data_IF_490057859182
#
_entry.id   IF_490057859182
#
_cell.length_a   1.000
_cell.length_b   1.000
_cell.length_c   1.000
_cell.angle_alpha   90.00
_cell.angle_beta   90.00
_cell.angle_gamma   90.00
#
_symmetry.space_group_name_H-M   'P 1'
#
loop_
_entity.id
_entity.type
_entity.pdbx_description
1 polymer ?
#
# COMPACT_ATOMS: atom_id res chain seq x y z
N UNK A 1 24.99 -4.93 39.50
CA UNK A 1 24.05 -5.61 38.35
C UNK A 1 23.60 -6.92 38.74
N UNK A 2 22.71 -8.34 39.09
CA UNK A 2 23.11 -9.22 38.91
C UNK A 2 21.58 -10.11 37.91
N UNK A 3 21.88 -11.26 37.72
CA UNK A 3 20.97 -12.48 36.96
C UNK A 3 20.80 -13.28 38.23
N UNK A 4 19.80 -13.65 38.92
CA UNK A 4 19.59 -14.19 39.85
C UNK A 4 18.23 -15.11 39.32
N UNK A 5 18.37 -16.82 39.98
CA UNK A 5 17.29 -17.44 39.60
C UNK A 5 16.00 -17.14 40.34
N UNK A 6 14.99 -17.14 39.79
CA UNK A 6 13.82 -17.17 41.29
C UNK A 6 12.96 -18.18 41.20
N UNK A 7 12.21 -18.26 42.31
CA UNK A 7 11.48 -19.67 42.68
C UNK A 7 10.22 -20.47 41.32
N UNK A 8 10.05 -19.68 40.39
CA UNK A 8 9.27 -19.91 39.62
C UNK A 8 10.62 -20.52 38.32
N UNK A 9 11.73 -21.14 38.45
CA UNK A 9 12.69 -21.62 37.79
C UNK A 9 13.21 -20.65 36.20
N UNK A 10 12.73 -19.44 36.62
CA UNK A 10 13.16 -18.58 35.30
C UNK A 10 14.17 -17.39 35.91
N UNK A 11 14.71 -16.45 35.47
CA UNK A 11 15.75 -16.26 35.63
C UNK A 11 15.62 -14.43 35.37
N UNK A 12 15.87 -13.85 36.57
CA UNK A 12 15.93 -12.47 36.48
C UNK A 12 16.89 -11.60 36.28
N UNK A 13 16.82 -10.44 35.36
CA UNK A 13 17.84 -10.05 35.12
C UNK A 13 17.60 -8.28 35.76
N UNK A 14 18.46 -7.82 36.83
CA UNK A 14 18.62 -6.56 37.40
C UNK A 14 19.74 -5.38 36.59
N UNK A 15 19.61 -4.43 36.39
CA UNK A 15 20.24 -3.58 35.72
C UNK A 15 19.85 -2.15 36.45
N UNK A 16 21.33 -1.43 36.97
CA UNK A 16 21.32 0.00 36.78
C UNK A 16 21.30 0.64 35.45
N UNK A 17 20.56 1.40 35.65
CA UNK A 17 20.15 2.50 34.87
C UNK A 17 20.75 4.24 34.83
N UNK A 18 22.13 4.31 34.76
CA UNK A 18 21.95 5.94 35.30
C UNK A 18 21.11 6.67 34.48
N UNK A 19 20.87 8.29 35.34
CA UNK A 19 20.06 9.13 34.92
C UNK A 19 20.15 9.73 33.33
N UNK A 20 20.94 9.68 33.10
CA UNK A 20 21.82 10.60 32.10
C UNK A 20 21.23 9.32 30.76
N UNK A 21 21.50 8.13 31.09
CA UNK A 21 21.12 7.64 30.20
C UNK A 21 19.63 6.82 29.87
N UNK A 22 18.97 7.18 30.95
CA UNK A 22 17.07 7.16 30.52
C UNK A 22 16.41 7.26 29.66
N UNK A 23 16.78 8.46 29.47
CA UNK A 23 15.70 9.19 28.01
C UNK A 23 16.27 8.45 26.78
N UNK A 24 17.34 8.35 26.73
CA UNK A 24 17.56 7.47 25.48
C UNK A 24 17.51 5.90 25.22
N UNK A 25 17.04 5.15 26.45
CA UNK A 25 16.68 4.11 26.02
C UNK A 25 15.50 3.71 25.83
N UNK A 26 14.89 4.78 26.63
CA UNK A 26 12.95 4.99 26.98
C UNK A 26 12.75 4.40 28.32
N UNK A 27 13.68 4.28 29.20
CA UNK A 27 13.45 3.12 30.82
C UNK A 27 13.23 4.58 31.91
N UNK A 28 12.35 4.42 32.23
CA UNK A 28 11.79 5.74 33.37
C UNK A 28 12.70 5.29 34.70
N UNK A 29 13.10 4.03 35.02
CA UNK A 29 13.14 3.55 36.44
C UNK A 29 14.62 3.75 36.35
N UNK A 30 14.94 4.27 37.76
CA UNK A 30 16.56 3.29 38.31
C UNK A 30 17.11 1.62 37.86
N UNK A 31 16.03 1.10 38.25
CA UNK A 31 16.82 -0.68 37.83
C UNK A 31 15.70 -0.77 36.92
N UNK A 32 16.86 -1.22 35.63
CA UNK A 32 15.79 -2.30 34.79
C UNK A 32 15.51 -3.95 35.39
N UNK A 33 14.59 -4.17 35.03
CA UNK A 33 14.28 -5.32 35.46
C UNK A 33 13.15 -6.55 34.80
N UNK A 34 14.30 -7.71 33.95
CA UNK A 34 13.39 -8.76 32.67
C UNK A 34 13.57 -9.97 33.20
N UNK A 35 12.12 -10.73 33.30
CA UNK A 35 12.67 -12.06 33.89
C UNK A 35 13.06 -12.89 31.94
N UNK A 36 13.44 -14.73 32.25
CA UNK A 36 13.83 -14.94 31.02
C UNK A 36 13.86 -16.31 31.40
N UNK A 37 13.76 -17.08 30.37
CA UNK A 37 13.50 -18.60 30.44
C UNK A 37 14.23 -19.30 30.84
N UNK A 38 15.72 -18.32 30.24
CA UNK A 38 17.09 -19.01 29.83
C UNK A 38 18.24 -18.45 30.92
N UNK A 39 19.63 -18.74 31.97
CA UNK A 39 20.35 -17.74 32.03
C UNK A 39 21.19 -17.11 30.80
N UNK A 40 20.97 -18.10 29.59
CA UNK A 40 21.77 -17.62 28.24
C UNK A 40 21.09 -16.70 27.70
N UNK A 41 19.60 -16.79 27.33
CA UNK A 41 19.43 -15.13 27.13
C UNK A 41 19.40 -14.55 28.55
N UNK A 42 18.74 -14.42 29.28
CA UNK A 42 19.50 -13.07 30.34
C UNK A 42 20.57 -12.16 30.17
N UNK A 43 21.55 -13.55 30.48
CA UNK A 43 23.18 -12.94 29.70
C UNK A 43 23.23 -12.52 28.33
N UNK A 44 22.54 -12.57 27.41
CA UNK A 44 22.45 -11.59 26.27
C UNK A 44 21.91 -10.49 26.30
N UNK A 45 20.96 -10.44 27.21
CA UNK A 45 20.01 -9.17 27.16
C UNK A 45 21.12 -8.26 27.62
N UNK A 46 21.69 -8.73 28.93
CA UNK A 46 22.28 -8.37 29.94
C UNK A 46 23.68 -7.56 29.11
N UNK A 47 24.28 -8.09 27.84
CA UNK A 47 24.99 -7.97 27.60
C UNK A 47 24.85 -6.68 26.17
N UNK A 48 23.60 -6.73 25.58
CA UNK A 48 23.01 -5.93 24.96
C UNK A 48 22.83 -4.59 25.29
N UNK A 49 22.08 -4.80 26.81
CA UNK A 49 21.79 -3.45 27.62
C UNK A 49 22.75 -2.50 28.06
N UNK A 50 23.66 -3.14 28.24
CA UNK A 50 25.22 -2.70 28.71
C UNK A 50 25.68 -2.10 27.34
N UNK A 51 26.30 -2.69 26.57
CA UNK A 51 26.58 -2.08 25.11
C UNK A 51 26.06 -0.54 25.06
N UNK A 52 24.78 -0.65 25.09
CA UNK A 52 23.78 0.48 24.73
C UNK A 52 24.10 1.39 25.42
N UNK A 53 24.20 1.36 27.52
CA UNK A 53 24.57 2.44 28.26
C UNK A 53 26.02 2.87 27.68
N UNK A 54 26.37 1.76 27.84
CA UNK A 54 28.44 2.32 27.50
C UNK A 54 28.08 3.20 26.06
N UNK A 55 27.70 3.35 24.95
CA UNK A 55 27.47 3.80 23.87
C UNK A 55 26.59 5.22 24.30
N UNK A 56 25.89 5.48 24.91
CA UNK A 56 25.63 6.82 25.37
C UNK A 56 26.70 7.56 26.49
N UNK A 57 27.42 6.53 27.30
CA UNK A 57 27.70 7.17 28.28
C UNK A 57 29.64 7.75 27.06
N UNK A 58 29.89 7.04 26.16
CA UNK A 58 30.94 7.40 25.49
C UNK A 58 30.28 8.53 24.20
N UNK A 59 28.82 8.82 24.15
CA UNK A 59 28.83 10.23 23.60
C UNK A 59 28.53 9.06 21.79
N UNK A 60 28.56 8.37 21.83
CA UNK A 60 28.54 7.46 20.44
C UNK A 60 26.80 7.22 20.25
N UNK A 61 26.22 7.60 21.17
CA UNK A 61 24.68 7.38 21.44
C UNK A 61 24.24 8.47 20.57
N UNK A 62 24.17 8.84 19.91
CA UNK A 62 23.34 9.76 18.52
C UNK A 62 21.93 8.90 19.28
N UNK A 63 20.64 9.87 19.95
CA UNK A 63 19.67 9.20 19.93
C UNK A 63 19.45 9.31 18.00
N UNK A 64 18.76 7.58 17.65
CA UNK A 64 18.79 7.85 16.30
C UNK A 64 17.65 7.80 16.27
N UNK A 65 16.71 8.79 15.92
CA UNK A 65 15.38 8.67 15.58
C UNK A 65 14.91 7.38 14.85
N UNK A 66 16.00 6.95 13.91
CA UNK A 66 15.77 5.98 13.40
C UNK A 66 15.18 4.48 13.71
N UNK A 67 15.53 4.62 15.15
CA UNK A 67 15.18 2.97 15.97
C UNK A 67 13.78 3.36 16.43
N UNK A 68 12.86 3.96 16.11
CA UNK A 68 11.58 3.95 15.84
C UNK A 68 11.18 2.59 14.89
N UNK A 69 9.73 2.03 15.32
CA UNK A 69 9.81 0.87 14.71
C UNK A 69 9.09 1.33 13.25
N UNK A 70 9.21 0.58 12.36
CA UNK A 70 8.72 0.69 11.23
C UNK A 70 7.28 1.18 11.20
N UNK A 71 6.34 0.37 11.96
CA UNK A 71 4.94 0.47 12.14
C UNK A 71 4.96 1.85 12.87
N UNK A 72 5.07 2.02 13.73
CA UNK A 72 5.10 3.80 14.42
C UNK A 72 5.72 4.56 13.87
N UNK A 73 6.48 4.37 12.90
CA UNK A 73 7.23 5.71 11.62
C UNK A 73 5.86 5.83 10.81
N UNK A 74 5.68 4.83 10.39
CA UNK A 74 4.69 4.70 9.49
C UNK A 74 3.31 5.68 10.09
N UNK A 75 2.71 5.14 11.02
CA UNK A 75 1.37 5.62 11.81
C UNK A 75 1.61 6.86 12.14
N UNK A 76 2.71 7.97 12.67
CA UNK A 76 2.98 8.93 13.35
C UNK A 76 3.51 9.68 12.99
N UNK A 77 3.67 9.52 11.88
CA UNK A 77 5.18 10.21 11.17
C UNK A 77 4.86 10.33 9.65
N UNK A 78 4.84 9.15 8.79
CA UNK A 78 4.86 9.06 7.36
C UNK A 78 3.62 9.46 6.72
N UNK A 79 2.23 8.63 7.82
CA UNK A 79 0.94 8.89 7.11
C UNK A 79 0.24 10.11 7.02
N UNK A 80 0.78 10.74 8.02
CA UNK A 80 -0.33 12.03 8.06
C UNK A 80 0.46 13.37 7.13
N UNK A 81 1.58 12.91 6.70
CA UNK A 81 2.46 13.86 5.50
C UNK A 81 2.25 12.87 4.25
N UNK A 82 1.57 12.11 4.65
CA UNK A 82 1.21 11.47 2.75
C UNK A 82 -0.22 11.75 2.42
N UNK A 83 -0.95 11.52 3.63
CA UNK A 83 -2.30 12.32 3.39
C UNK A 83 -2.55 13.69 2.91
N UNK A 84 -1.36 15.00 3.47
CA UNK A 84 -1.10 16.01 3.32
C UNK A 84 -0.32 15.95 1.80
N UNK A 85 -0.19 14.86 1.07
CA UNK A 85 0.81 15.22 -0.18
C UNK A 85 2.18 15.09 -0.19
N UNK A 86 3.01 15.25 1.48
CA UNK A 86 4.13 15.72 1.45
C UNK A 86 4.93 14.38 0.96
N UNK A 87 5.04 13.68 0.90
CA UNK A 87 5.38 12.11 0.73
C UNK A 87 6.13 11.98 -0.82
N UNK A 88 5.01 12.60 -1.65
CA UNK A 88 5.29 12.47 -2.64
C UNK A 88 5.73 13.72 -3.88
N UNK A 89 6.28 13.82 -5.12
CA UNK A 89 6.91 14.70 -5.69
C UNK A 89 5.53 15.32 -6.67
N UNK A 90 4.03 14.64 -6.36
CA UNK A 90 3.32 15.58 -6.83
C UNK A 90 2.53 16.73 -5.69
N UNK A 91 2.08 17.88 -6.52
CA UNK A 91 1.63 18.84 -5.76
C UNK A 91 0.26 18.30 -5.00
N UNK A 92 -0.49 17.68 -5.51
CA UNK A 92 -1.56 17.40 -5.48
C UNK A 92 -1.99 16.33 -4.04
N UNK A 93 -2.94 16.53 -2.77
CA UNK A 93 -2.81 15.76 -2.07
C UNK A 93 -4.08 14.48 -2.27
N UNK A 94 -3.19 13.40 -2.21
CA UNK A 94 -3.84 12.03 -2.71
C UNK A 94 -5.38 11.64 -2.66
N UNK A 95 -6.29 11.57 -3.38
CA UNK A 95 -7.72 11.49 -3.04
C UNK A 95 -7.80 10.13 -1.95
N UNK A 96 -9.45 10.46 -1.23
CA UNK A 96 -9.49 10.07 -0.40
C UNK A 96 -9.72 8.20 -0.83
N UNK A 97 -9.98 7.83 -2.10
CA UNK A 97 -10.22 6.95 -2.28
C UNK A 97 -8.71 6.09 -2.67
N UNK A 98 -7.30 6.52 -3.18
CA UNK A 98 -6.45 6.83 -3.29
C UNK A 98 -5.89 6.28 -1.40
N UNK A 99 -5.76 7.01 -0.55
CA UNK A 99 -5.74 6.98 0.94
C UNK A 99 -5.96 5.67 1.40
N UNK A 100 -7.75 5.40 1.18
CA UNK A 100 -8.32 3.89 1.74
C UNK A 100 -7.15 3.04 0.75
N UNK A 101 -6.91 2.62 -0.43
CA UNK A 101 -6.16 1.84 -0.77
C UNK A 101 -5.08 1.85 -0.63
N UNK A 102 -4.67 2.93 -0.12
CA UNK A 102 -3.27 2.94 0.58
C UNK A 102 -2.68 2.27 1.87
N UNK A 103 -3.85 2.53 3.22
CA UNK A 103 -4.16 1.61 4.32
C UNK A 103 -4.26 0.58 4.07
N UNK A 104 -5.00 -0.36 3.17
CA UNK A 104 -5.00 -1.56 3.03
C UNK A 104 -3.91 -2.11 2.77
N UNK A 105 -3.23 -1.79 1.79
CA UNK A 105 -1.88 -1.85 1.27
C UNK A 105 -0.98 -1.94 2.29
N UNK A 106 -0.67 -1.17 3.33
CA UNK A 106 0.12 -1.17 4.64
C UNK A 106 -0.42 -2.39 5.57
N UNK A 107 -1.52 -2.19 5.95
CA UNK A 107 -2.06 -3.31 6.58
C UNK A 107 -1.73 -4.82 6.33
N UNK A 108 -2.73 -4.97 5.07
CA UNK A 108 -2.16 -6.02 4.44
C UNK A 108 -1.22 -7.08 4.23
N UNK A 109 0.07 -5.85 3.56
CA UNK A 109 1.16 -6.12 2.59
C UNK A 109 2.47 -6.15 3.31
N UNK A 110 2.19 -5.04 4.17
CA UNK A 110 3.62 -4.12 4.18
C UNK A 110 4.26 -4.25 6.17
N UNK A 111 2.98 -3.70 6.64
CA UNK A 111 3.12 -3.74 8.02
C UNK A 111 3.52 -5.61 8.30
N UNK A 112 3.30 -6.20 7.70
CA UNK A 112 3.21 -8.03 8.37
C UNK A 112 4.48 -8.10 8.25
N UNK A 113 5.09 -7.68 7.38
CA UNK A 113 6.64 -8.08 7.14
C UNK A 113 8.04 -7.23 7.85
N UNK A 114 7.26 -5.61 7.94
CA UNK A 114 8.42 -4.27 8.07
C UNK A 114 8.39 -4.27 9.77
N UNK A 115 7.10 -4.15 9.80
CA UNK A 115 6.38 -3.28 10.98
C UNK A 115 6.90 -3.87 12.63
N UNK A 116 7.41 -4.88 12.58
CA UNK A 116 8.35 -4.80 14.56
C UNK A 116 10.02 -4.81 13.74
N UNK A 117 10.05 -4.25 12.73
CA UNK A 117 11.38 -3.86 12.97
C UNK A 117 12.17 -2.66 12.86
N UNK A 118 13.32 -1.23 13.25
CA UNK A 118 13.24 -0.49 13.28
C UNK A 118 13.84 0.02 12.01
N UNK A 119 13.22 1.67 11.53
CA UNK A 119 13.75 2.35 10.32
C UNK A 119 15.11 1.96 10.26
N UNK A 120 16.23 1.93 11.23
CA UNK A 120 17.70 1.82 10.80
C UNK A 120 17.88 0.39 10.82
N UNK A 121 18.25 -0.41 11.49
CA UNK A 121 18.06 -1.93 11.78
C UNK A 121 17.57 -2.42 9.86
N UNK A 122 16.43 -1.64 9.64
CA UNK A 122 16.06 -2.47 8.13
C UNK A 122 17.26 -1.63 7.31
N UNK A 123 17.33 -0.19 7.36
CA UNK A 123 18.20 0.59 6.37
C UNK A 123 19.59 0.07 6.75
N UNK A 124 19.99 -0.46 7.83
CA UNK A 124 21.55 -1.18 7.77
C UNK A 124 21.40 -2.69 7.13
N UNK A 125 20.74 -3.41 7.28
CA UNK A 125 20.38 -4.75 6.47
C UNK A 125 19.66 -5.27 5.77
N UNK A 126 20.16 -4.39 4.24
CA UNK A 126 19.71 -5.12 2.91
C UNK A 126 19.30 -6.39 3.01
N UNK A 127 20.15 -7.06 2.55
CA UNK A 127 19.42 -8.68 3.12
C UNK A 127 18.48 -9.29 3.44
N UNK A 128 18.00 -8.63 5.13
CA UNK A 128 17.23 -9.05 5.62
C UNK A 128 15.93 -8.25 4.54
N UNK A 129 15.90 -7.13 4.25
CA UNK A 129 14.75 -6.24 3.24
C UNK A 129 14.70 -6.95 1.95
N UNK A 130 15.54 -6.94 1.55
CA UNK A 130 15.82 -8.11 0.01
C UNK A 130 15.05 -9.49 0.10
N UNK A 131 15.15 -10.21 1.10
CA UNK A 131 14.37 -11.52 1.50
C UNK A 131 13.02 -11.49 1.35
N UNK A 132 12.78 -10.31 2.19
CA UNK A 132 11.30 -10.06 2.87
C UNK A 132 10.68 -9.89 1.71
N UNK A 133 10.93 -8.68 1.06
CA UNK A 133 10.57 -8.16 -0.17
C UNK A 133 10.54 -9.29 -1.10
N UNK A 134 11.11 -10.17 -1.50
CA UNK A 134 11.22 -11.36 -2.53
C UNK A 134 10.32 -11.94 -2.25
N UNK A 135 10.12 -12.57 -1.05
CA UNK A 135 9.01 -13.47 -1.08
C UNK A 135 7.92 -12.95 -0.81
N UNK A 136 7.34 -11.51 -0.73
CA UNK A 136 6.21 -10.98 -0.87
C UNK A 136 6.02 -10.78 -2.17
N UNK A 137 7.00 -10.38 -3.29
CA UNK A 137 6.95 -10.51 -5.01
C UNK A 137 6.28 -11.50 -5.57
N UNK A 138 6.96 -12.78 -5.44
CA UNK A 138 6.67 -14.37 -4.93
C UNK A 138 4.82 -14.51 -4.74
N UNK A 139 4.22 -13.60 -3.67
CA UNK A 139 2.81 -13.43 -3.44
C UNK A 139 2.10 -12.66 -3.86
N UNK A 140 2.52 -11.59 -3.82
CA UNK A 140 1.06 -10.43 -4.50
C UNK A 140 1.86 -9.68 -6.14
N UNK A 141 1.24 -9.82 -6.89
CA UNK A 141 1.18 -9.23 -8.24
C UNK A 141 1.53 -8.10 -8.57
N UNK A 142 0.51 -6.87 -7.16
CA UNK A 142 0.64 -5.64 -8.11
C UNK A 142 2.00 -5.17 -6.39
N UNK A 143 2.96 -5.98 -6.52
CA UNK A 143 4.68 -5.59 -6.19
C UNK A 143 4.89 -4.57 -6.29
N UNK A 144 4.91 -4.01 -7.45
CA UNK A 144 5.15 -2.71 -7.33
C UNK A 144 4.92 -1.36 -6.66
N UNK A 145 3.44 -1.47 -6.29
CA UNK A 145 3.20 -0.47 -4.88
C UNK A 145 3.65 -0.79 -3.56
N UNK A 146 3.75 -1.89 -3.55
CA UNK A 146 4.75 -2.33 -1.97
C UNK A 146 6.42 -1.40 -1.89
N UNK A 147 6.62 -1.93 -3.29
CA UNK A 147 7.66 -1.25 -3.61
C UNK A 147 8.16 -0.04 -3.37
N UNK A 148 7.27 0.57 -4.06
CA UNK A 148 7.01 2.26 -4.26
C UNK A 148 6.75 2.66 -2.84
N UNK A 149 6.07 2.23 -1.78
CA UNK A 149 5.44 2.87 -0.55
C UNK A 149 6.38 2.31 0.94
N UNK A 150 7.57 1.19 0.78
CA UNK A 150 8.55 0.92 0.68
C UNK A 150 9.84 1.99 0.62
N UNK A 151 9.55 2.27 -0.43
CA UNK A 151 10.89 3.24 -0.50
C UNK A 151 10.30 4.85 -0.30
N UNK A 152 8.81 4.94 -0.61
CA UNK A 152 9.06 6.15 0.30
C UNK A 152 9.01 6.60 1.61
N UNK A 153 8.53 5.48 2.06
CA UNK A 153 8.88 5.47 3.80
C UNK A 153 10.44 5.88 3.85
N UNK A 154 11.25 5.32 3.66
CA UNK A 154 12.76 5.36 3.66
C UNK A 154 12.96 6.91 3.12
N UNK A 155 12.82 7.20 2.15
CA UNK A 155 13.19 8.49 1.14
C UNK A 155 12.35 9.72 2.86
N UNK A 156 11.19 9.33 3.10
CA UNK A 156 10.74 10.28 3.79
C UNK A 156 11.68 10.61 5.69
N UNK A 157 12.09 8.88 5.36
CA UNK A 157 12.55 8.83 6.91
C UNK A 157 14.68 9.42 7.01
N UNK A 158 14.86 9.49 5.44
CA UNK A 158 16.18 10.08 5.20
C UNK A 158 15.68 11.78 5.30
N UNK A 159 14.51 12.52 4.83
CA UNK A 159 14.23 13.71 4.71
C UNK A 159 14.22 14.50 5.96
N UNK A 160 13.51 13.55 6.67
CA UNK A 160 13.51 13.69 7.90
C UNK A 160 14.26 13.45 9.40
N UNK A 161 15.40 13.20 8.88
CA UNK A 161 16.77 12.62 9.34
C UNK A 161 16.52 11.85 10.62
N UNK A 162 15.76 10.91 10.56
CA UNK A 162 15.59 9.56 11.27
C UNK A 162 17.02 8.46 10.42
N UNK A 163 17.16 9.02 9.40
CA UNK A 163 18.48 8.05 9.21
C UNK A 163 19.67 9.22 8.39
N UNK A 164 20.37 8.71 8.12
CA UNK A 164 21.08 9.95 7.23
C UNK A 164 21.28 9.72 5.94
N UNK A 165 20.92 8.63 5.17
CA UNK A 165 20.41 8.13 4.06
C UNK A 165 19.99 6.72 3.54
N UNK A 166 19.19 6.96 2.84
CA UNK A 166 18.22 6.02 2.37
C UNK A 166 19.18 4.65 1.66
N UNK A 167 19.87 3.89 1.95
CA UNK A 167 20.47 2.43 1.61
C UNK A 167 19.92 1.44 0.93
N UNK A 168 18.54 1.76 0.93
CA UNK A 168 17.64 0.26 0.59
C UNK A 168 16.98 0.91 -1.46
N UNK A 169 16.81 2.38 -1.80
CA UNK A 169 16.29 2.92 -2.80
C UNK A 169 16.99 2.02 -3.96
N UNK A 170 17.88 2.01 -4.25
CA UNK A 170 18.80 1.02 -5.34
C UNK A 170 18.14 -0.27 -5.55
N UNK A 171 18.43 -0.97 -4.26
CA UNK A 171 17.77 -2.30 -3.82
C UNK A 171 16.33 -3.03 -4.29
N UNK A 172 15.72 -2.01 -3.55
CA UNK A 172 14.32 -2.30 -3.34
C UNK A 172 13.86 -2.19 -5.12
N UNK A 173 14.56 -1.12 -5.73
CA UNK A 173 13.66 -0.92 -7.04
C UNK A 173 14.33 -1.86 -8.10
N UNK A 174 15.12 -2.67 -7.37
CA UNK A 174 15.81 -4.50 -8.49
C UNK A 174 14.89 -5.31 -8.21
N UNK A 175 14.30 -5.62 -6.87
CA UNK A 175 13.36 -6.54 -6.56
C UNK A 175 12.23 -6.72 -8.14
N UNK A 176 12.41 -7.49 -8.16
CA UNK A 176 11.11 -7.98 -9.73
C UNK A 176 9.89 -8.56 -8.72
N UNK A 177 8.75 -8.36 -9.45
CA UNK A 177 7.30 -8.19 -9.55
C UNK A 177 7.27 -9.93 -10.05
N UNK A 178 7.82 -11.12 -9.63
CA UNK A 178 7.93 -12.45 -9.85
C UNK A 178 6.37 -13.17 -10.25
N UNK A 179 5.35 -12.78 -9.04
CA UNK A 179 3.96 -12.96 -9.40
C UNK A 179 3.63 -12.54 -10.64
N UNK A 180 3.88 -11.25 -10.95
CA UNK A 180 3.01 -10.41 -11.86
C UNK A 180 3.53 -10.85 -12.91
N UNK A 181 5.39 -11.31 -13.15
CA UNK A 181 5.85 -12.26 -14.56
C UNK A 181 5.03 -13.46 -14.48
N UNK A 182 5.12 -14.26 -14.06
CA UNK A 182 4.85 -15.74 -13.98
C UNK A 182 2.91 -15.74 -14.62
N UNK A 183 2.22 -14.66 -14.02
CA UNK A 183 0.89 -14.49 -14.60
C UNK A 183 1.07 -13.75 -15.55
N UNK A 184 1.62 -12.97 -16.32
CA UNK A 184 1.89 -12.69 -17.19
C UNK A 184 2.23 -13.75 -18.80
N UNK A 185 2.94 -14.70 -18.22
CA UNK A 185 3.59 -15.26 -19.10
C UNK A 185 2.64 -16.92 -19.13
N UNK A 186 1.66 -17.33 -17.79
CA UNK A 186 0.76 -18.19 -18.43
C UNK A 186 -0.68 -17.72 -18.70
N UNK A 187 -0.92 -16.61 -18.96
CA UNK A 187 -1.76 -15.61 -20.10
C UNK A 187 -1.96 -16.60 -21.71
N UNK A 188 -2.59 -17.17 -22.26
CA UNK A 188 -2.44 -17.09 -23.41
C UNK A 188 -3.15 -16.30 -24.67
N UNK A 189 -2.89 -15.76 -25.29
CA UNK A 189 -3.33 -14.71 -26.32
C UNK A 189 -4.61 -15.12 -26.58
N UNK A 190 -5.27 -15.99 -26.83
CA UNK A 190 -6.65 -16.06 -26.83
C UNK A 190 -7.81 -16.35 -25.54
N UNK A 191 -6.80 -16.46 -24.30
CA UNK A 191 -7.69 -15.91 -23.38
C UNK A 191 -7.51 -14.41 -23.03
N UNK A 192 -7.46 -13.31 -23.67
CA UNK A 192 -7.37 -11.91 -23.94
C UNK A 192 -8.50 -11.31 -24.40
N UNK A 193 -9.12 -12.11 -25.26
CA UNK A 193 -10.28 -11.26 -26.40
C UNK A 193 -11.20 -12.70 -26.27
N UNK A 194 -12.79 -11.92 -26.39
CA UNK A 194 -13.51 -13.36 -26.93
C UNK A 194 -13.67 -13.36 -28.46
N UNK A 195 -13.95 -14.00 -28.61
CA UNK A 195 -14.03 -14.68 -29.87
C UNK A 195 -15.30 -13.85 -30.61
N UNK A 196 -15.02 -13.79 -31.62
CA UNK A 196 -16.78 -13.19 -32.26
C UNK A 196 -18.19 -14.15 -31.85
N UNK A 197 -17.91 -15.51 -31.59
CA UNK A 197 -19.30 -16.27 -31.39
C UNK A 197 -19.13 -16.16 -29.56
N UNK A 198 -17.93 -16.00 -28.90
CA UNK A 198 -18.12 -15.70 -27.50
C UNK A 198 -18.98 -14.63 -27.37
N UNK A 199 -18.63 -13.34 -28.03
CA UNK A 199 -19.03 -12.19 -28.02
C UNK A 199 -20.82 -12.47 -27.86
N UNK A 200 -21.01 -12.59 -29.39
CA UNK A 200 -22.28 -13.02 -29.38
C UNK A 200 -23.09 -13.83 -28.78
N UNK A 201 -22.74 -15.07 -28.30
CA UNK A 201 -23.06 -15.55 -27.25
C UNK A 201 -23.74 -14.61 -25.99
N UNK A 202 -22.24 -14.03 -25.44
CA UNK A 202 -23.08 -12.67 -24.05
C UNK A 202 -23.70 -11.51 -24.37
N UNK A 203 -24.11 -11.06 -25.80
CA UNK A 203 -25.09 -10.23 -26.04
C UNK A 203 -26.78 -11.14 -25.85
N UNK A 204 -26.47 -12.06 -26.72
CA UNK A 204 -27.65 -13.06 -26.27
C UNK A 204 -28.48 -13.54 -24.87
N UNK A 205 -27.33 -13.73 -24.09
CA UNK A 205 -27.59 -14.03 -22.21
C UNK A 205 -27.89 -12.96 -21.59
N UNK A 206 -27.24 -11.54 -21.81
CA UNK A 206 -27.53 -10.23 -21.42
C UNK A 206 -29.33 -9.79 -21.93
N UNK A 207 -29.59 -10.18 -23.09
CA UNK A 207 -30.69 -9.88 -24.21
C UNK A 207 -32.12 -10.95 -23.12
N UNK A 208 -31.74 -12.49 -22.91
CA UNK A 208 -32.69 -13.15 -22.54
C UNK A 208 -32.54 -12.79 -21.00
N UNK A 209 -31.54 -12.06 -19.95
CA UNK A 209 -31.43 -12.02 -19.04
C UNK A 209 -32.45 -10.65 -18.51
N UNK A 210 -32.44 -9.58 -19.65
CA UNK A 210 -33.41 -8.32 -19.84
C UNK A 210 -35.03 -8.77 -19.58
N UNK A 211 -34.97 -9.69 -20.87
CA UNK A 211 -36.69 -10.21 -21.14
C UNK A 211 -37.15 -11.19 -19.52
N UNK A 212 -36.16 -11.77 -19.08
CA UNK A 212 -36.69 -12.39 -18.30
C UNK A 212 -36.73 -12.02 -16.73
N UNK A 213 -36.56 -10.18 -16.34
CA UNK A 213 -36.46 -9.59 -15.63
C UNK A 213 -35.56 -9.77 -14.89
N UNK A 214 -34.20 -10.68 -14.80
CA UNK A 214 -33.21 -10.82 -14.10
C UNK A 214 -31.84 -9.87 -14.00
N UNK A 215 -32.14 -8.65 -15.22
CA UNK A 215 -31.51 -7.23 -15.64
C UNK A 215 -32.24 -6.75 -15.56
N UNK A 216 -31.79 -5.35 -14.98
CA UNK A 216 -32.86 -3.64 -15.53
C UNK A 216 -32.39 -3.41 -16.50
N UNK A 217 -33.51 -3.04 -17.26
CA UNK A 217 -33.42 -1.85 -18.16
C UNK A 217 -31.89 -1.08 -18.30
N UNK A 218 -31.58 -0.24 -17.17
CA UNK A 218 -30.50 0.57 -16.78
C UNK A 218 -29.30 -0.13 -16.43
N UNK A 219 -29.38 -1.65 -16.10
CA UNK A 219 -27.85 -1.73 -16.23
C UNK A 219 -27.31 -2.57 -17.47
N UNK A 220 -28.63 -2.88 -18.19
CA UNK A 220 -28.68 -3.53 -19.73
C UNK A 220 -27.99 -2.19 -20.66
N UNK A 221 -28.39 -1.06 -20.69
CA UNK A 221 -28.26 -0.03 -20.93
C UNK A 221 -26.48 0.67 -20.91
N UNK A 222 -26.49 0.26 -19.13
CA UNK A 222 -25.03 0.91 -19.01
C UNK A 222 -23.94 -0.27 -19.51
N UNK A 223 -24.23 -1.42 -20.12
CA UNK A 223 -23.30 -2.33 -20.33
C UNK A 223 -23.08 -1.85 -21.37
N UNK A 224 -24.33 -1.64 -22.69
CA UNK A 224 -23.89 -1.49 -23.82
C UNK A 224 -23.25 -0.33 -24.00
N UNK A 225 -23.84 0.81 -23.18
CA UNK A 225 -23.15 2.11 -23.16
C UNK A 225 -21.48 1.87 -22.94
N UNK A 226 -21.06 1.33 -22.32
CA UNK A 226 -19.81 1.32 -21.79
C UNK A 226 -18.72 0.02 -22.78
N UNK A 227 -19.82 -0.93 -23.48
CA UNK A 227 -19.11 -1.86 -24.48
C UNK A 227 -19.13 -0.81 -25.76
N UNK A 228 -19.79 0.17 -26.73
CA UNK A 228 -19.66 1.11 -27.31
C UNK A 228 -18.69 2.14 -27.17
N UNK A 229 -18.65 2.49 -26.21
CA UNK A 229 -17.73 3.60 -25.91
C UNK A 229 -16.06 3.19 -25.64
N UNK A 230 -15.95 1.95 -25.02
CA UNK A 230 -14.81 1.42 -24.36
C UNK A 230 -14.05 2.55 -23.29
N UNK A 231 -15.05 3.22 -22.47
CA UNK A 231 -14.60 4.15 -21.69
C UNK A 231 -14.56 3.27 -19.98
N UNK A 232 -13.99 4.24 -19.06
CA UNK A 232 -13.79 3.75 -18.20
C UNK A 232 -15.03 3.37 -17.31
N UNK A 233 -15.38 2.67 -16.48
CA UNK A 233 -16.22 2.12 -15.38
C UNK A 233 -16.32 3.60 -14.76
N UNK A 234 -15.79 4.18 -14.14
CA UNK A 234 -16.07 5.54 -13.58
C UNK A 234 -16.18 6.83 -14.12
N UNK A 235 -16.34 6.93 -15.60
CA UNK A 235 -17.32 7.28 -16.58
C UNK A 235 -18.25 7.29 -17.24
N UNK A 236 -18.24 6.02 -17.64
CA UNK A 236 -20.08 5.21 -17.61
C UNK A 236 -20.47 5.50 -16.58
N UNK A 237 -20.69 5.63 -14.90
CA UNK A 237 -21.34 5.73 -14.04
C UNK A 237 -21.90 7.31 -13.83
N UNK A 238 -20.67 8.42 -14.33
CA UNK A 238 -20.58 9.59 -14.25
C UNK A 238 -21.78 10.03 -15.56
N UNK A 239 -22.16 9.76 -16.22
CA UNK A 239 -22.96 9.80 -17.72
C UNK A 239 -23.71 10.72 -17.17
N UNK A 240 -24.84 11.50 -17.23
CA UNK A 240 -26.15 12.62 -17.60
C UNK A 240 -26.42 12.35 -18.45
N UNK A 241 -27.63 12.50 -18.90
CA UNK A 241 -28.98 12.86 -20.11
C UNK A 241 -28.75 14.21 -20.28
N UNK A 242 -28.07 15.32 -19.91
CA UNK A 242 -27.16 16.23 -20.74
C UNK A 242 -26.12 16.23 -21.26
N UNK A 243 -25.60 15.24 -21.42
CA UNK A 243 -24.00 14.68 -21.94
C UNK A 243 -24.71 14.01 -23.20
N UNK A 244 -25.83 13.81 -23.71
CA UNK A 244 -25.95 12.90 -24.37
C UNK A 244 -27.24 13.52 -25.44
N UNK A 245 -26.78 13.22 -26.80
CA UNK A 245 -27.97 13.85 -27.62
C UNK A 245 -28.09 12.35 -28.93
N UNK A 246 -29.26 12.12 -28.48
CA UNK A 246 -29.65 10.88 -29.15
C UNK A 246 -30.45 11.35 -30.37
N UNK A 247 -30.66 12.67 -30.77
CA UNK A 247 -30.95 12.99 -32.45
C UNK A 247 -29.47 13.25 -33.18
N UNK A 248 -28.39 13.48 -32.58
CA UNK A 248 -27.23 13.69 -33.48
C UNK A 248 -26.26 12.38 -32.87
N UNK A 249 -26.62 11.08 -32.34
CA UNK A 249 -26.05 10.13 -31.71
C UNK A 249 -24.56 10.41 -31.14
N UNK A 250 -25.07 11.33 -30.32
CA UNK A 250 -23.52 11.70 -29.50
C UNK A 250 -23.32 11.77 -28.36
N UNK A 251 -22.13 11.31 -27.27
CA UNK A 251 -22.13 11.20 -26.07
C UNK A 251 -21.17 11.71 -25.48
N UNK A 252 -20.95 12.72 -24.67
CA UNK A 252 -19.83 13.68 -23.95
C UNK A 252 -19.37 13.10 -22.74
N UNK A 253 -18.29 12.53 -22.39
CA UNK A 253 -17.36 11.64 -21.67
C UNK A 253 -16.55 13.31 -20.92
N UNK A 254 -16.93 13.06 -19.44
CA UNK A 254 -16.31 14.94 -19.72
C UNK A 254 -16.17 14.63 -18.12
N UNK A 255 -16.93 13.99 -17.36
CA UNK A 255 -16.52 14.14 -16.08
C UNK A 255 -16.34 11.88 -15.43
N UNK A 256 -16.01 11.69 -14.26
CA UNK A 256 -15.99 10.38 -13.68
C UNK A 256 -15.82 10.19 -12.23
N UNK A 257 -17.26 9.42 -11.69
CA UNK A 257 -17.33 8.99 -10.35
C UNK A 257 -16.80 8.43 -9.82
N UNK A 258 -16.08 8.47 -8.75
CA UNK A 258 -15.49 7.84 -7.87
C UNK A 258 -15.71 6.45 -7.04
N UNK A 259 -15.29 5.90 -5.97
CA UNK A 259 -16.14 4.74 -5.47
C UNK A 259 -17.26 5.13 -4.05
N UNK A 260 -16.66 6.89 -3.80
CA UNK A 260 -17.99 7.29 -2.70
C UNK A 260 -18.47 8.43 -3.71
N UNK A 261 -19.03 7.89 -5.05
CA UNK A 261 -19.80 8.58 -5.91
C UNK A 261 -19.31 9.98 -6.04
N UNK A 262 -18.64 11.09 -5.64
CA UNK A 262 -17.73 11.94 -5.63
C UNK A 262 -17.38 12.40 -7.21
N UNK A 263 -17.92 13.30 -7.98
CA UNK A 263 -17.75 13.64 -9.30
C UNK A 263 -16.08 14.59 -9.46
N UNK A 264 -15.24 13.54 -10.29
CA UNK A 264 -14.32 14.07 -10.73
C UNK A 264 -14.16 13.90 -12.05
N UNK A 265 -12.68 15.35 -12.24
CA UNK A 265 -12.19 15.26 -13.92
C UNK A 265 -11.92 13.76 -14.61
N UNK A 266 -12.44 13.41 -15.52
CA UNK A 266 -11.31 12.18 -16.36
C UNK A 266 -9.86 12.50 -15.93
N UNK A 267 -9.09 11.13 -16.60
CA UNK A 267 -8.06 10.86 -15.91
C UNK A 267 -7.47 11.96 -16.85
N UNK A 268 -6.18 12.87 -16.46
CA UNK A 268 -5.59 13.74 -17.88
C UNK A 268 -6.48 14.77 -18.03
N UNK A 269 -7.84 15.01 -17.57
CA UNK A 269 -8.79 16.41 -17.84
C UNK A 269 -9.31 16.24 -19.03
N UNK A 270 -9.03 15.25 -19.64
CA UNK A 270 -9.74 15.32 -21.12
C UNK A 270 -11.34 14.93 -20.99
N UNK A 271 -11.69 15.69 -21.81
CA UNK A 271 -13.24 15.35 -22.64
C UNK A 271 -13.18 15.17 -24.18
N UNK A 272 -13.97 13.98 -24.19
CA UNK A 272 -14.39 13.10 -25.34
C UNK A 272 -15.12 12.87 -26.09
N UNK A 273 -15.91 13.44 -27.04
CA UNK A 273 -17.25 13.45 -27.19
C UNK A 273 -17.18 11.73 -28.18
N UNK A 274 -18.17 10.70 -28.52
CA UNK A 274 -17.97 9.97 -28.87
C UNK A 274 -19.57 9.89 -30.04
N UNK A 275 -19.21 9.35 -30.92
CA UNK A 275 -20.68 8.72 -31.87
C UNK A 275 -20.73 7.27 -32.03
N UNK A 276 -22.21 7.12 -31.59
CA UNK A 276 -22.51 6.35 -31.38
C UNK A 276 -23.69 5.49 -32.21
N UNK A 277 -23.62 4.12 -32.16
CA UNK A 277 -24.49 3.26 -33.35
C UNK A 277 -25.53 3.43 -32.79
N UNK A 278 -26.26 3.17 -33.94
CA UNK A 278 -28.33 2.99 -33.92
C UNK A 278 -28.52 2.30 -33.42
N UNK A 279 -27.66 1.32 -32.73
CA UNK A 279 -28.37 0.16 -31.66
C UNK A 279 -28.55 0.67 -30.17
N UNK A 280 -27.22 1.20 -30.14
CA UNK A 280 -27.21 2.16 -28.30
C UNK A 280 -28.34 3.29 -28.38
N UNK A 281 -28.50 4.12 -29.39
CA UNK A 281 -29.44 5.12 -29.54
C UNK A 281 -30.85 4.67 -29.28
N UNK A 282 -31.56 3.15 -29.68
CA UNK A 282 -32.64 2.68 -28.99
C UNK A 282 -32.62 1.69 -27.78
N UNK A 283 -31.08 1.15 -27.41
CA UNK A 283 -31.35 1.37 -26.12
C UNK A 283 -31.74 2.28 -25.00
N UNK A 284 -30.58 3.18 -25.02
CA UNK A 284 -31.04 4.31 -24.63
C UNK A 284 -32.23 5.23 -24.94
N UNK A 285 -32.66 4.79 -25.96
CA UNK A 285 -34.25 5.76 -25.98
C UNK A 285 -35.54 5.00 -25.08
N UNK A 286 -35.35 3.86 -24.96
CA UNK A 286 -36.51 2.93 -24.19
C UNK A 286 -36.40 3.38 -22.65
#
# INVERSE_FOLDING_TARGET
>A
MSITKTKNDTYRLRVYIPEDVKPYLGISTKMYEKNFKTRKEAKKHELDLLTKIKKVEDGVFHDTKGDILFSDFYKNVWWESYKAGQTTSTTKPPSRATIDGTEIVFRKHILPILGSYSINFLNQNKQVVINLLTAKAEEYANFKVIRSYVNSIFDWAEELEYIETNRLSKTIRRIKATKKIKLKESKKEEDLYLSQDELQAWFRAFQEDLENNKLSLKDYALFFTTFFLGDRKSESYALQWKHIDLVKGKIQVIQALDKYKVEKSTKGNKKTTFSIPQELIEILSN
#
